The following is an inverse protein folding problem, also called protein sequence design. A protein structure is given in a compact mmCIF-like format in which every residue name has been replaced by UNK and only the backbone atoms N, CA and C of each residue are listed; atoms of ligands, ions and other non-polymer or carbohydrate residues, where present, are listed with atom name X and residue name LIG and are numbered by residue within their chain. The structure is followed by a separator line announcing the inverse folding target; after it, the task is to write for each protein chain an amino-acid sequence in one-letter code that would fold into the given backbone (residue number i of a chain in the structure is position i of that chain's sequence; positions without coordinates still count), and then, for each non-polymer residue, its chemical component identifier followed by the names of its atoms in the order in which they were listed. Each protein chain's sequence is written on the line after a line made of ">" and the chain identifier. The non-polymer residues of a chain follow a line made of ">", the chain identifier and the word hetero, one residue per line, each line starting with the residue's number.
data_IF_228969924201
#
_entry.id   IF_228969924201
#
_cell.length_a   1.000
_cell.length_b   1.000
_cell.length_c   1.000
_cell.angle_alpha   90.00
_cell.angle_beta   90.00
_cell.angle_gamma   90.00
#
_symmetry.space_group_name_H-M   'P 1'
#
loop_
_entity.id
_entity.type
_entity.pdbx_description
1 polymer ?
#
# COMPACT_ATOMS: atom_id res chain seq x y z
N UNK A 1 -18.72 -14.35 34.78
CA UNK A 1 -17.03 -13.61 34.93
C UNK A 1 -16.65 -14.60 33.62
N UNK A 2 -16.25 -15.89 33.49
CA UNK A 2 -15.65 -16.53 32.18
C UNK A 2 -15.98 -15.72 30.69
N UNK A 3 -17.48 -15.38 30.45
CA UNK A 3 -17.78 -14.84 29.22
C UNK A 3 -16.93 -13.43 29.41
N UNK A 4 -17.12 -13.07 30.39
CA UNK A 4 -16.53 -11.49 30.11
C UNK A 4 -14.82 -11.10 29.67
N UNK A 5 -13.60 -12.28 30.54
CA UNK A 5 -12.57 -12.53 30.12
C UNK A 5 -12.38 -12.83 28.73
N UNK A 6 -13.40 -14.04 28.42
CA UNK A 6 -12.49 -14.31 26.99
C UNK A 6 -13.28 -12.97 25.37
N UNK A 7 -14.51 -12.18 25.89
CA UNK A 7 -14.54 -11.53 25.23
C UNK A 7 -13.15 -9.96 25.24
N UNK A 8 -13.27 -9.64 26.08
CA UNK A 8 -11.84 -9.33 26.79
C UNK A 8 -10.84 -9.27 25.68
N UNK A 9 -10.01 -10.50 26.17
CA UNK A 9 -9.55 -11.27 25.25
C UNK A 9 -9.24 -10.98 23.83
N UNK A 10 -10.31 -11.60 22.80
CA UNK A 10 -10.88 -10.76 22.24
C UNK A 10 -10.82 -9.65 21.61
N UNK A 11 -10.86 -8.79 21.96
CA UNK A 11 -10.94 -7.59 21.43
C UNK A 11 -9.46 -7.02 21.60
N UNK A 12 -8.69 -7.42 22.45
CA UNK A 12 -7.43 -7.18 23.03
C UNK A 12 -6.26 -7.93 21.56
N UNK A 13 -6.97 -8.92 21.59
CA UNK A 13 -6.20 -9.82 20.44
C UNK A 13 -6.59 -9.07 18.96
N UNK A 14 -7.77 -8.78 18.79
CA UNK A 14 -8.16 -8.06 17.67
C UNK A 14 -7.63 -6.64 17.25
N UNK A 15 -7.60 -6.32 18.19
CA UNK A 15 -6.80 -4.62 18.54
C UNK A 15 -5.49 -4.54 18.11
N UNK A 16 -4.53 -5.67 18.73
CA UNK A 16 -3.11 -6.00 18.36
C UNK A 16 -3.17 -6.26 16.86
N UNK A 17 -3.48 -7.32 15.99
CA UNK A 17 -3.87 -7.12 14.58
C UNK A 17 -4.09 -6.48 14.06
N UNK A 18 -4.99 -5.49 14.45
CA UNK A 18 -5.23 -4.36 13.68
C UNK A 18 -3.93 -3.64 14.09
N UNK A 19 -3.50 -3.03 15.20
CA UNK A 19 -1.90 -2.16 14.94
C UNK A 19 -1.10 -2.79 14.31
N UNK A 20 -0.52 -4.20 14.58
CA UNK A 20 0.28 -4.41 13.85
C UNK A 20 0.08 -4.71 12.27
N UNK A 21 -0.46 -4.70 11.88
CA UNK A 21 -0.75 -4.40 10.19
C UNK A 21 -1.17 -3.23 9.94
N UNK A 22 -1.52 -1.84 10.66
CA UNK A 22 -1.62 -0.60 10.40
C UNK A 22 -0.32 0.34 10.74
N UNK A 23 0.37 -0.16 11.79
CA UNK A 23 1.85 0.33 12.32
C UNK A 23 2.43 0.30 11.24
N UNK A 24 2.79 -0.97 10.30
CA UNK A 24 3.58 -1.65 9.41
C UNK A 24 4.38 -0.24 8.89
N UNK A 25 6.05 -0.12 8.44
CA UNK A 25 6.85 1.03 7.72
C UNK A 25 6.50 0.36 6.58
N UNK A 26 6.57 1.06 5.39
CA UNK A 26 6.66 0.80 3.86
C UNK A 26 8.32 1.11 3.45
N UNK A 27 8.86 1.61 4.05
CA UNK A 27 10.66 2.06 3.75
C UNK A 27 11.52 0.91 4.49
N UNK A 28 12.71 0.67 3.82
CA UNK A 28 13.73 -0.41 4.61
C UNK A 28 14.10 0.16 5.90
N UNK A 29 14.27 1.83 5.38
CA UNK A 29 15.51 2.78 6.82
C UNK A 29 14.42 3.17 7.72
N UNK A 30 13.13 2.53 7.50
CA UNK A 30 12.21 3.01 8.58
C UNK A 30 11.67 2.13 9.43
N UNK A 31 12.24 0.82 9.31
CA UNK A 31 11.47 -0.37 9.31
C UNK A 31 12.02 -0.79 10.98
N UNK A 32 11.99 -0.21 11.65
CA UNK A 32 13.28 0.02 13.29
C UNK A 32 11.93 -0.38 14.28
N UNK A 33 12.31 -0.90 15.52
CA UNK A 33 11.87 -1.17 16.89
C UNK A 33 11.29 -0.10 17.28
N UNK A 34 11.54 0.99 16.59
CA UNK A 34 11.06 2.60 16.90
C UNK A 34 9.31 2.47 16.24
N UNK A 35 9.62 1.97 14.84
CA UNK A 35 8.34 2.03 14.29
C UNK A 35 6.88 1.69 14.99
N UNK A 36 7.52 0.38 15.92
CA UNK A 36 6.39 -0.22 16.59
C UNK A 36 5.73 0.27 17.73
N UNK A 37 6.53 1.80 18.27
CA UNK A 37 6.05 2.58 19.53
C UNK A 37 5.03 3.58 18.73
N UNK A 38 5.20 3.68 17.62
CA UNK A 38 4.09 5.11 16.57
C UNK A 38 2.94 4.55 16.99
N UNK A 39 1.52 5.45 17.83
CA UNK A 39 0.18 4.87 17.23
C UNK A 39 -0.57 5.48 16.08
N UNK A 40 -0.68 3.98 15.59
CA UNK A 40 -1.38 4.40 14.35
C UNK A 40 -3.28 5.16 14.65
N UNK A 41 -2.73 5.69 14.02
CA UNK A 41 -4.29 7.15 14.47
C UNK A 41 -5.21 6.77 13.55
N UNK A 42 -5.04 5.28 12.34
CA UNK A 42 -6.18 5.04 11.88
C UNK A 42 -7.40 4.15 12.61
N UNK A 43 -6.29 3.17 13.27
CA UNK A 43 -6.44 2.14 14.68
C UNK A 43 -7.80 2.89 15.48
N UNK A 44 -8.01 3.72 16.06
CA UNK A 44 -9.17 4.39 16.53
C UNK A 44 -10.46 4.67 15.19
N UNK A 45 -10.41 5.26 14.31
CA UNK A 45 -11.11 5.57 12.99
C UNK A 45 -11.82 4.39 12.77
N UNK A 46 -11.03 3.14 12.40
CA UNK A 46 -11.40 1.81 12.33
C UNK A 46 -12.37 1.37 12.83
N UNK A 47 -12.05 1.17 14.23
CA UNK A 47 -12.81 0.61 15.57
C UNK A 47 -14.13 1.27 15.85
N UNK A 48 -14.07 2.83 16.07
CA UNK A 48 -15.23 3.55 16.33
C UNK A 48 -16.26 3.17 15.08
N UNK A 49 -15.58 3.62 13.40
CA UNK A 49 -16.33 3.35 12.43
C UNK A 49 -16.94 1.92 12.27
N UNK A 50 -16.55 0.65 12.84
CA UNK A 50 -16.94 -0.76 13.16
C UNK A 50 -18.29 -1.11 13.52
N UNK A 51 -17.80 -0.02 15.05
CA UNK A 51 -18.76 -0.25 16.61
C UNK A 51 -20.13 0.52 16.05
N UNK A 52 -20.10 1.94 15.54
CA UNK A 52 -21.02 2.87 15.22
C UNK A 52 -22.38 2.18 14.44
N UNK A 53 -21.53 1.75 13.09
CA UNK A 53 -22.42 1.21 11.73
C UNK A 53 -23.04 -0.23 12.19
N UNK A 54 -22.11 -1.00 13.22
CA UNK A 54 -22.66 -2.43 13.70
C UNK A 54 -22.73 -3.16 12.76
N UNK A 55 -23.41 -4.74 13.35
CA UNK A 55 -23.46 -5.55 12.29
C UNK A 55 -24.56 -5.90 11.25
N UNK A 56 -24.96 -4.86 10.52
CA UNK A 56 -26.03 -5.24 9.70
C UNK A 56 -25.60 -5.39 8.58
N UNK A 57 -26.21 -5.08 7.14
CA UNK A 57 -25.95 -5.15 6.25
C UNK A 57 -24.39 -3.95 5.78
N UNK A 58 -25.33 -2.70 6.52
CA UNK A 58 -23.63 -1.46 5.72
C UNK A 58 -23.00 -2.27 6.46
N UNK A 59 -22.65 -2.78 8.02
CA UNK A 59 -21.25 -2.98 8.51
C UNK A 59 -20.76 -3.76 8.33
N UNK A 60 -21.44 -5.04 7.45
CA UNK A 60 -20.26 -6.01 6.44
C UNK A 60 -20.29 -5.62 5.10
N UNK A 61 -20.47 -4.50 4.52
CA UNK A 61 -20.12 -3.90 3.48
C UNK A 61 -18.94 -3.05 3.61
N UNK A 62 -19.14 -2.16 4.83
CA UNK A 62 -18.20 -1.30 5.37
C UNK A 62 -16.61 -2.07 5.81
N UNK A 63 -17.30 -3.65 6.38
CA UNK A 63 -16.31 -4.63 6.98
C UNK A 63 -15.03 -5.02 5.80
N UNK A 64 -16.16 -5.46 4.74
CA UNK A 64 -15.79 -5.89 3.86
C UNK A 64 -14.61 -4.86 3.01
N UNK A 65 -15.22 -3.38 2.93
CA UNK A 65 -14.46 -2.33 2.24
C UNK A 65 -12.83 -2.13 3.07
N UNK A 66 -13.21 -1.97 4.35
CA UNK A 66 -11.88 -1.45 5.40
C UNK A 66 -10.99 -2.61 4.98
N UNK A 67 -11.26 -3.90 5.18
CA UNK A 67 -10.65 -5.18 4.85
C UNK A 67 -9.74 -5.35 3.69
N UNK A 68 -10.56 -5.23 2.61
CA UNK A 68 -9.97 -4.93 1.36
C UNK A 68 -8.85 -4.19 1.62
N UNK A 69 -9.23 -3.20 1.51
CA UNK A 69 -8.51 -1.70 1.73
C UNK A 69 -7.38 -2.01 2.55
N UNK A 70 -7.33 -2.69 3.42
CA UNK A 70 -6.02 -2.42 4.80
C UNK A 70 -4.83 -3.64 4.16
N UNK A 71 -6.05 -5.32 3.73
CA UNK A 71 -5.32 -5.86 2.83
C UNK A 71 -4.10 -5.27 1.42
N UNK A 72 -5.21 -4.69 1.00
CA UNK A 72 -4.45 -4.04 -0.75
C UNK A 72 -2.96 -3.50 0.26
N UNK A 73 -3.41 -2.13 1.11
CA UNK A 73 -2.40 -1.03 1.16
C UNK A 73 -1.27 -2.15 1.80
N UNK A 74 -1.18 -3.27 2.81
CA UNK A 74 -0.18 -4.31 3.39
C UNK A 74 0.55 -4.62 2.33
N UNK A 75 -0.21 -5.25 1.27
CA UNK A 75 0.57 -5.67 0.52
C UNK A 75 1.49 -4.63 -0.41
N UNK A 76 0.98 -3.67 -0.87
CA UNK A 76 1.47 -2.64 -1.29
C UNK A 76 2.89 -2.53 -0.71
N UNK A 77 2.62 -2.42 0.38
CA UNK A 77 3.86 -1.93 1.42
C UNK A 77 4.80 -2.85 1.39
N UNK A 78 4.31 -4.45 1.12
CA UNK A 78 5.21 -5.19 1.19
C UNK A 78 6.23 -5.25 -0.22
N UNK A 79 5.60 -4.72 -1.60
CA UNK A 79 5.70 -4.76 -2.69
C UNK A 79 6.73 -3.18 -2.79
N UNK A 80 6.45 -2.01 -1.80
CA UNK A 80 7.82 -0.89 -1.70
C UNK A 80 8.81 -1.00 -1.34
N UNK A 81 8.78 -2.63 0.14
CA UNK A 81 9.70 -2.66 0.70
C UNK A 81 10.30 -3.93 -0.30
N UNK A 82 10.30 -4.46 -1.21
CA UNK A 82 10.91 -5.39 -1.94
C UNK A 82 11.39 -4.33 -3.46
N UNK A 83 10.64 -3.58 -4.13
CA UNK A 83 11.23 -2.59 -4.71
C UNK A 83 12.33 -1.60 -4.20
N UNK A 84 11.96 -0.72 -3.05
CA UNK A 84 13.35 -0.19 -2.41
C UNK A 84 14.56 -1.17 -2.49
N UNK A 85 14.70 -2.40 -1.80
CA UNK A 85 15.91 -3.13 -1.87
C UNK A 85 16.56 -3.25 -3.04
N UNK A 86 15.42 -3.47 -4.34
CA UNK A 86 15.85 -3.90 -5.28
C UNK A 86 16.24 -2.54 -6.19
N UNK A 87 15.61 -1.24 -5.88
CA UNK A 87 15.65 -0.34 -7.45
C UNK A 87 16.01 0.88 -6.44
N UNK A 88 16.06 1.22 -5.10
CA UNK A 88 15.92 2.44 -4.38
C UNK A 88 14.59 3.17 -4.60
N UNK A 89 13.63 2.53 -4.96
CA UNK A 89 12.83 3.63 -5.52
C UNK A 89 11.23 2.58 -4.93
N UNK A 90 10.10 3.21 -4.59
CA UNK A 90 8.90 3.18 -4.34
C UNK A 90 8.18 2.12 -5.24
N UNK A 91 7.34 1.39 -5.24
CA UNK A 91 6.39 0.22 -5.87
C UNK A 91 5.87 1.57 -6.94
N UNK A 92 5.53 1.26 -7.93
CA UNK A 92 4.24 1.86 -9.23
C UNK A 92 3.55 1.12 -9.61
N UNK A 93 2.31 0.44 -9.17
CA UNK A 93 1.46 -0.23 -9.74
C UNK A 93 1.26 -0.69 -11.07
N UNK A 94 1.49 0.76 -11.93
CA UNK A 94 1.25 0.61 -13.45
C UNK A 94 2.64 0.15 -14.51
N UNK A 95 3.62 0.51 -13.60
CA UNK A 95 5.08 0.55 -14.24
C UNK A 95 5.50 -1.18 -13.91
N UNK A 96 5.45 -1.55 -12.19
CA UNK A 96 5.81 -2.17 -11.75
C UNK A 96 5.72 -4.47 -12.31
N UNK A 97 3.97 -3.69 -12.64
CA UNK A 97 3.13 -4.81 -12.57
C UNK A 97 4.10 -5.46 -13.79
N UNK A 98 4.13 -5.46 -14.90
CA UNK A 98 5.54 -5.57 -15.53
C UNK A 98 6.21 -6.29 -15.43
N UNK A 99 7.12 -6.21 -14.34
CA UNK A 99 8.48 -6.50 -13.67
C UNK A 99 7.95 -7.97 -13.04
N UNK A 100 6.79 -8.31 -13.48
CA UNK A 100 6.11 -9.45 -11.64
C UNK A 100 6.91 -10.90 -13.07
N UNK A 101 7.05 -10.90 -14.24
CA UNK A 101 7.25 -11.78 -15.11
C UNK A 101 8.75 -12.15 -14.65
N UNK A 102 9.82 -10.55 -15.27
CA UNK A 102 11.13 -10.60 -14.99
C UNK A 102 11.42 -11.15 -13.56
N UNK A 103 11.21 -10.82 -12.67
CA UNK A 103 11.02 -11.10 -11.02
C UNK A 103 10.81 -12.45 -10.88
N UNK A 104 10.23 -13.73 -11.20
CA UNK A 104 9.88 -14.84 -11.88
C UNK A 104 10.92 -15.92 -12.44
N UNK A 105 11.46 -15.00 -13.69
CA UNK A 105 12.11 -15.15 -14.34
C UNK A 105 13.43 -15.27 -13.57
N UNK A 106 13.48 -14.66 -12.81
CA UNK A 106 15.13 -14.13 -12.27
C UNK A 106 15.27 -15.19 -10.79
N UNK A 107 13.68 -15.14 -10.30
CA UNK A 107 13.92 -16.21 -8.60
C UNK A 107 14.01 -17.99 -9.64
N UNK A 108 13.25 -18.06 -10.73
CA UNK A 108 13.46 -19.78 -11.03
C UNK A 108 15.06 -19.89 -11.26
N UNK A 109 15.77 -18.69 -12.20
CA UNK A 109 17.35 -19.16 -12.17
C UNK A 109 17.62 -18.41 -11.27
N UNK A 110 17.72 -17.92 -10.12
CA UNK A 110 18.45 -18.23 -8.63
C UNK A 110 18.32 -18.98 -7.78
N UNK A 111 17.06 -19.57 -7.94
CA UNK A 111 16.63 -20.50 -6.52
C UNK A 111 16.34 -22.00 -7.05
N UNK A 112 15.98 -22.15 -8.09
CA UNK A 112 15.21 -23.19 -9.03
C UNK A 112 14.03 -23.24 -8.93
N UNK A 113 13.27 -23.75 -9.34
CA UNK A 113 11.68 -23.88 -10.24
C UNK A 113 10.70 -24.33 -8.80
N UNK A 114 11.22 -24.89 -8.05
CA UNK A 114 10.28 -25.52 -6.53
C UNK A 114 10.30 -24.80 -5.72
N UNK A 115 11.80 -24.13 -5.86
CA UNK A 115 11.91 -22.91 -4.32
C UNK A 115 11.33 -21.64 -4.71
N UNK A 116 11.65 -21.46 -6.47
CA UNK A 116 10.17 -20.12 -6.31
C UNK A 116 8.55 -20.44 -6.24
N UNK A 117 8.28 -21.50 -7.05
CA UNK A 117 7.25 -21.91 -6.86
C UNK A 117 6.62 -22.13 -4.96
N UNK A 118 7.53 -22.35 -4.16
CA UNK A 118 6.96 -22.65 -2.77
C UNK A 118 7.10 -21.05 -2.25
N UNK A 119 8.43 -20.15 -2.31
CA UNK A 119 8.06 -18.94 -2.10
C UNK A 119 7.04 -18.16 -2.52
N UNK A 120 6.61 -18.44 -4.04
CA UNK A 120 5.21 -17.56 -4.19
C UNK A 120 4.46 -18.05 -3.63
N UNK A 121 4.10 -19.42 -3.11
CA UNK A 121 2.74 -20.15 -2.72
C UNK A 121 2.68 -19.67 -0.71
N UNK A 122 3.93 -19.26 -0.48
CA UNK A 122 4.00 -18.67 1.00
C UNK A 122 3.54 -17.57 1.27
N UNK A 123 4.37 -16.60 0.47
CA UNK A 123 4.13 -15.15 0.07
C UNK A 123 2.12 -14.98 -0.15
N UNK A 124 1.69 -15.81 -0.93
CA UNK A 124 0.09 -15.89 -0.82
C UNK A 124 -0.70 -15.97 0.11
N UNK A 125 -0.18 -17.44 0.88
CA UNK A 125 -0.90 -18.28 1.86
C UNK A 125 -0.24 -16.97 3.18
N UNK A 126 0.75 -15.82 3.08
CA UNK A 126 0.95 -15.46 4.38
C UNK A 126 0.04 -13.80 4.37
N UNK A 127 -0.50 -13.49 2.81
CA UNK A 127 -1.17 -12.41 2.31
C UNK A 127 -2.84 -12.80 2.56
N UNK A 128 -3.52 -14.08 2.71
CA UNK A 128 -3.94 -15.24 2.95
C UNK A 128 -4.75 -14.44 4.55
N UNK A 129 -3.56 -15.40 4.98
CA UNK A 129 -3.58 -15.13 6.64
C UNK A 129 -3.68 -13.72 7.17
N UNK A 130 -3.40 -12.76 7.18
CA UNK A 130 -3.51 -11.46 7.40
C UNK A 130 -4.70 -10.79 6.72
N UNK A 131 -5.46 -10.64 5.62
CA UNK A 131 -7.39 -11.30 4.77
C UNK A 131 -7.91 -11.70 6.08
N UNK A 132 -7.43 -13.20 6.50
CA UNK A 132 -8.40 -13.58 7.61
C UNK A 132 -8.33 -13.42 8.87
N UNK A 133 -7.13 -12.94 9.54
CA UNK A 133 -7.14 -12.51 10.60
C UNK A 133 -7.80 -10.84 10.99
N UNK A 134 -7.38 -10.26 9.91
CA UNK A 134 -7.97 -8.58 9.61
C UNK A 134 -9.58 -8.60 9.37
N UNK A 135 -10.25 -9.61 9.02
CA UNK A 135 -11.71 -10.32 8.88
C UNK A 135 -12.18 -10.72 10.47
N UNK A 136 -11.25 -11.69 10.81
CA UNK A 136 -11.71 -11.63 12.28
C UNK A 136 -11.80 -10.73 12.99
N UNK A 137 -10.50 -10.02 13.34
CA UNK A 137 -10.68 -8.63 13.87
C UNK A 137 -11.85 -7.52 14.12
N UNK A 138 -11.48 -7.15 12.94
CA UNK A 138 -13.16 -6.62 12.39
C UNK A 138 -14.51 -6.70 12.91
N UNK A 139 -14.28 -8.25 12.37
CA UNK A 139 -15.56 -8.86 13.14
C UNK A 139 -15.98 -9.07 14.45
N UNK A 140 -14.86 -9.05 15.34
CA UNK A 140 -15.01 -8.78 17.05
C UNK A 140 -15.41 -7.78 17.03
N UNK A 141 -14.93 -6.48 16.55
CA UNK A 141 -15.30 -5.37 17.30
C UNK A 141 -16.31 -4.80 16.85
N UNK A 142 -17.08 -5.55 15.27
CA UNK A 142 -18.19 -5.38 14.85
C UNK A 142 -19.18 -5.02 15.74
N UNK A 143 -19.05 -7.04 16.25
CA UNK A 143 -19.99 -7.55 17.28
C UNK A 143 -19.89 -6.93 18.57
N UNK A 144 -19.03 -6.49 18.85
CA UNK A 144 -18.63 -5.56 20.59
C UNK A 144 -20.02 -4.60 20.48
N UNK A 145 -20.78 -3.89 19.85
CA UNK A 145 -21.29 -2.89 19.99
C UNK A 145 -23.21 -3.11 20.18
N UNK A 146 -23.43 -3.90 21.07
CA UNK A 146 -24.62 -4.34 20.90
C UNK A 146 -25.72 -3.22 21.93
N UNK A 147 -25.03 -2.21 22.57
CA UNK A 147 -25.49 -1.31 23.40
C UNK A 147 -25.56 0.50 23.20
N UNK A 148 -26.45 1.02 22.76
CA UNK A 148 -26.53 2.49 22.27
C UNK A 148 -25.70 3.01 23.20
N UNK A 149 -25.15 3.30 24.27
CA UNK A 149 -23.99 3.66 24.89
C UNK A 149 -22.69 3.53 24.06
N UNK A 150 -22.69 2.69 23.37
CA UNK A 150 -21.28 2.13 23.32
C UNK A 150 -21.02 3.20 21.56
N UNK A 151 -22.23 2.58 20.82
CA UNK A 151 -22.31 3.68 19.59
C UNK A 151 -22.25 5.11 19.79
N UNK A 152 -22.77 5.52 20.83
CA UNK A 152 -22.52 7.39 21.33
C UNK A 152 -21.13 7.61 21.41
N UNK A 153 -20.83 6.62 22.43
CA UNK A 153 -19.10 6.88 22.41
C UNK A 153 -18.29 6.73 21.20
N UNK A 154 -18.47 5.91 20.12
CA UNK A 154 -17.99 5.68 19.27
C UNK A 154 -18.38 6.68 18.04
N UNK A 155 -19.46 7.49 17.67
CA UNK A 155 -19.69 8.62 17.10
C UNK A 155 -18.84 9.93 17.83
N UNK A 156 -19.32 9.91 19.12
CA UNK A 156 -18.23 10.86 19.83
C UNK A 156 -16.69 10.91 19.62
N UNK A 157 -16.10 9.60 19.71
CA UNK A 157 -14.60 9.36 19.77
C UNK A 157 -14.42 9.55 18.20
N UNK A 158 -14.82 9.04 16.77
CA UNK A 158 -14.61 9.38 15.42
C UNK A 158 -14.32 10.87 15.14
N UNK A 159 -15.04 11.75 15.34
CA UNK A 159 -14.71 13.55 14.87
C UNK A 159 -13.51 13.86 15.16
N UNK A 160 -13.25 13.66 16.72
CA UNK A 160 -11.90 14.18 17.02
C UNK A 160 -10.25 13.07 16.35
N UNK A 161 -10.85 11.81 16.21
CA UNK A 161 -10.14 10.74 15.70
C UNK A 161 -9.78 11.28 14.47
N UNK A 162 -10.59 11.02 13.49
CA UNK A 162 -10.38 11.49 11.89
C UNK A 162 -9.91 12.74 12.02
N UNK A 163 -10.08 14.15 12.12
CA UNK A 163 -9.37 15.22 12.90
C UNK A 163 -7.94 15.12 12.98
N UNK A 164 -7.55 14.69 13.99
CA UNK A 164 -6.32 14.19 14.10
C UNK A 164 -5.66 13.64 13.07
N UNK A 165 -6.02 12.14 12.48
CA UNK A 165 -5.62 11.63 11.44
C UNK A 165 -4.97 12.42 9.97
N UNK A 166 -6.78 13.55 10.02
CA UNK A 166 -6.20 14.48 8.80
C UNK A 166 -5.16 15.77 8.85
N UNK A 167 -5.09 15.68 10.14
CA UNK A 167 -4.04 16.94 10.40
C UNK A 167 -2.95 16.32 10.19
N UNK A 168 -2.87 15.33 10.97
CA UNK A 168 -1.45 14.79 10.64
C UNK A 168 -0.80 14.10 9.26
N UNK A 169 -1.83 13.95 8.19
CA UNK A 169 -1.39 13.99 7.26
C UNK A 169 -1.52 14.91 6.20
N UNK A 170 -2.05 16.13 6.34
CA UNK A 170 -1.99 17.54 5.97
C UNK A 170 -0.84 17.57 6.41
N UNK A 171 0.21 17.57 7.38
CA UNK A 171 1.01 18.19 8.11
C UNK A 171 2.32 17.26 7.17
N UNK A 172 2.08 16.12 7.45
CA UNK A 172 3.12 15.35 6.96
C UNK A 172 3.27 15.37 5.41
N UNK A 173 2.31 15.64 4.55
CA UNK A 173 1.97 15.77 3.21
C UNK A 173 2.70 17.66 2.48
N UNK A 174 3.07 18.30 3.87
CA UNK A 174 3.54 19.59 4.07
C UNK A 174 2.24 20.60 3.34
N UNK A 175 0.72 20.21 3.02
CA UNK A 175 -0.02 20.72 2.94
C UNK A 175 -0.48 21.93 3.68
N UNK A 176 -0.37 22.20 4.87
CA UNK A 176 -0.28 22.92 5.98
C UNK A 176 0.89 22.97 6.77
N UNK A 177 1.08 23.64 7.50
CA UNK A 177 1.75 24.00 8.34
C UNK A 177 1.41 24.30 10.01
N UNK A 178 1.02 23.26 10.92
CA UNK A 178 0.70 23.27 11.68
C UNK A 178 1.26 24.22 12.96
N UNK A 179 0.78 25.01 13.83
CA UNK A 179 1.51 25.50 15.18
C UNK A 179 1.80 24.11 15.94
N UNK A 180 3.26 24.22 15.85
CA UNK A 180 4.48 23.31 16.90
C UNK A 180 3.49 22.69 17.92
N UNK A 181 2.36 24.02 18.98
CA UNK A 181 1.45 23.14 20.18
C UNK A 181 0.89 22.37 19.52
N UNK A 182 -0.03 22.52 18.58
CA UNK A 182 -1.11 21.78 18.05
C UNK A 182 -0.33 19.97 17.22
N UNK A 183 1.09 20.39 16.34
CA UNK A 183 1.42 19.06 16.28
C UNK A 183 1.98 18.19 16.98
N UNK A 184 2.81 18.89 18.64
CA UNK A 184 3.54 18.01 19.29
C UNK A 184 1.85 17.29 20.14
N UNK A 185 0.50 17.72 19.87
CA UNK A 185 -0.57 16.87 20.94
C UNK A 185 -0.98 16.09 19.65
N UNK A 186 -0.65 15.77 18.36
CA UNK A 186 -0.58 14.72 17.79
C UNK A 186 0.26 13.43 18.10
N UNK A 187 -0.68 12.25 19.13
CA UNK A 187 0.08 11.32 19.66
C UNK A 187 0.48 10.54 18.50
N UNK A 188 0.76 10.16 17.33
CA UNK A 188 0.97 9.18 16.42
C UNK A 188 1.20 9.45 15.03
N UNK A 189 0.51 8.21 14.15
CA UNK A 189 0.66 9.07 12.76
C UNK A 189 0.05 7.92 11.86
N UNK A 190 -0.79 8.48 10.81
CA UNK A 190 -1.86 7.68 9.83
C UNK A 190 -0.98 6.78 8.92
N UNK A 191 0.01 6.07 8.84
CA UNK A 191 0.91 5.85 8.06
C UNK A 191 0.37 5.09 7.15
N UNK A 192 -0.54 4.43 7.18
CA UNK A 192 -1.84 3.22 6.50
C UNK A 192 -2.21 4.49 5.34
N UNK A 193 -2.83 5.10 6.05
CA UNK A 193 -4.12 5.56 5.13
C UNK A 193 -3.31 6.80 4.29
N UNK A 194 -2.01 7.40 5.08
CA UNK A 194 -1.58 8.46 3.95
C UNK A 194 -0.62 7.10 2.90
N UNK A 195 0.15 6.24 2.71
CA UNK A 195 0.35 5.51 1.91
C UNK A 195 -0.80 5.43 1.15
N UNK A 196 -1.75 5.09 1.20
CA UNK A 196 -2.91 4.98 0.24
C UNK A 196 -3.20 6.21 -0.59
N UNK A 197 -3.25 7.76 0.26
CA UNK A 197 -3.44 8.26 -0.84
C UNK A 197 -1.98 8.79 -1.53
N UNK A 198 -0.85 8.56 -1.21
CA UNK A 198 0.08 8.19 -2.37
C UNK A 198 -0.25 7.35 -3.74
N UNK A 199 -0.50 6.37 -2.83
CA UNK A 199 -0.79 5.61 -4.18
C UNK A 199 -1.64 5.52 -5.25
N UNK A 200 -2.85 6.60 -4.86
CA UNK A 200 -3.93 6.62 -5.33
C UNK A 200 -3.09 7.88 -6.50
N UNK A 201 -2.71 9.10 -6.32
CA UNK A 201 -1.37 10.13 -6.56
C UNK A 201 -0.94 9.53 -7.45
N UNK A 202 0.27 8.59 -7.33
CA UNK A 202 1.29 8.05 -8.25
C UNK A 202 0.57 7.30 -9.39
N UNK A 203 -0.77 6.62 -8.90
CA UNK A 203 -1.47 5.52 -9.93
C UNK A 203 -2.05 6.80 -10.76
N UNK A 204 -2.95 7.64 -10.56
CA UNK A 204 -3.12 9.10 -11.45
C UNK A 204 -1.71 9.60 -12.20
N UNK A 205 -0.81 9.85 -11.89
CA UNK A 205 0.05 10.55 -12.37
C UNK A 205 1.14 9.78 -13.83
N UNK A 206 0.94 8.48 -13.07
CA UNK A 206 1.75 7.40 -13.94
C UNK A 206 0.81 7.39 -15.32
N UNK A 207 -0.64 7.74 -15.23
CA UNK A 207 -1.14 7.38 -15.87
C UNK A 207 -1.70 8.51 -16.80
N UNK A 208 -1.26 9.27 -16.34
CA UNK A 208 -1.47 10.40 -17.46
C UNK A 208 0.04 10.73 -18.23
N UNK A 209 1.21 10.48 -17.51
CA UNK A 209 2.27 10.66 -18.59
C UNK A 209 2.38 9.50 -19.28
N UNK A 210 2.00 8.25 -19.05
CA UNK A 210 1.53 6.88 -20.13
C UNK A 210 0.97 7.60 -21.16
N UNK A 211 0.07 8.63 -20.94
CA UNK A 211 -0.56 9.07 -21.95
C UNK A 211 0.20 10.27 -22.71
N UNK A 212 0.75 10.85 -22.09
CA UNK A 212 1.95 12.05 -22.69
C UNK A 212 2.85 11.22 -23.15
N UNK A 213 3.28 10.03 -22.94
CA UNK A 213 4.31 9.48 -24.02
C UNK A 213 3.91 8.32 -24.80
N UNK A 214 2.78 7.90 -24.88
CA UNK A 214 2.20 7.52 -26.18
C UNK A 214 2.19 8.83 -27.46
N UNK A 215 1.60 9.43 -26.91
CA UNK A 215 1.53 10.78 -28.14
C UNK A 215 2.70 11.04 -28.54
N UNK A 216 3.97 11.23 -27.29
CA UNK A 216 5.10 11.83 -27.71
C UNK A 216 5.43 10.42 -29.45
N UNK A 217 5.25 9.48 -28.63
CA UNK A 217 5.94 8.29 -29.22
C UNK A 217 5.61 7.75 -30.72
N UNK A 218 4.03 8.43 -30.76
CA UNK A 218 3.15 7.96 -31.95
C UNK A 218 3.36 9.19 -33.04
N UNK A 219 4.33 10.55 -32.75
CA UNK A 219 4.65 11.64 -33.13
C UNK A 219 6.04 11.84 -33.53
N UNK A 220 7.00 10.60 -33.18
CA UNK A 220 8.19 10.61 -33.08
C UNK A 220 8.79 11.16 -34.47
N UNK A 221 9.27 12.20 -34.18
CA UNK A 221 9.98 12.99 -35.45
C UNK A 221 10.78 12.58 -35.90
N UNK A 222 11.48 11.57 -36.04
CA UNK A 222 12.50 10.59 -36.47
C UNK A 222 12.07 9.23 -37.15
N UNK A 223 10.87 9.31 -36.79
CA UNK A 223 9.57 8.61 -37.57
C UNK A 223 9.85 8.29 -39.06
N UNK A 224 10.11 7.69 -39.71
CA UNK A 224 10.04 7.70 -41.62
C UNK A 224 11.22 8.79 -42.17
N UNK A 225 12.31 9.19 -41.04
CA UNK A 225 12.79 10.24 -41.73
C UNK A 225 14.21 9.26 -42.97
N UNK A 226 14.32 9.75 -43.70
CA UNK A 226 15.17 9.51 -44.52
C UNK A 226 15.83 10.51 -45.71
N UNK A 227 17.06 10.55 -45.86
CA UNK A 227 17.95 10.30 -45.13
C UNK A 227 18.90 10.14 -44.51
N UNK A 228 19.33 8.70 -43.38
CA UNK A 228 19.67 9.46 -41.84
C UNK A 228 21.61 8.80 -41.90
N UNK A 229 21.65 7.68 -42.37
CA UNK A 229 23.59 7.08 -42.15
C UNK A 229 24.10 7.18 -44.13
N UNK A 230 23.24 8.13 -44.57
CA UNK A 230 23.56 7.72 -46.51
C UNK A 230 25.05 7.78 -46.70
N UNK A 231 25.75 9.25 -45.73
CA UNK A 231 26.96 9.54 -45.95
C UNK A 231 27.59 8.14 -45.60
N UNK A 232 27.51 7.51 -45.06
CA UNK A 232 28.48 6.12 -44.93
C UNK A 232 29.21 5.63 -45.90
N UNK A 233 28.61 5.67 -47.11
CA UNK A 233 28.81 4.96 -48.23
C UNK A 233 28.71 3.58 -47.95
N UNK A 234 29.86 2.66 -48.21
CA UNK A 234 30.07 1.26 -48.01
C UNK A 234 30.69 0.84 -47.05
N UNK A 235 30.62 2.06 -45.58
CA UNK A 235 31.06 1.06 -44.27
C UNK A 235 30.02 0.54 -43.58
N UNK A 236 29.97 -0.48 -42.67
CA UNK A 236 28.88 -0.89 -41.70
C UNK A 236 28.98 -0.06 -40.74
N UNK A 237 27.67 0.61 -39.88
CA UNK A 237 27.21 0.86 -38.56
C UNK A 237 26.50 -0.15 -37.91
N UNK A 238 27.35 -0.20 -36.99
CA UNK A 238 26.69 -0.87 -35.63
C UNK A 238 26.50 0.03 -34.67
N UNK A 239 24.61 0.07 -34.65
CA UNK A 239 24.60 0.46 -33.45
C UNK A 239 24.29 -0.79 -32.32
N UNK A 240 24.84 -0.42 -31.25
CA UNK A 240 24.53 -0.85 -30.10
C UNK A 240 24.50 -0.55 -29.21
N UNK A 241 22.96 -0.69 -28.54
CA UNK A 241 21.76 -0.18 -28.09
C UNK A 241 21.93 -1.12 -26.57
N UNK A 242 22.85 -0.91 -25.63
CA UNK A 242 23.01 -1.48 -24.45
C UNK A 242 21.97 -1.06 -23.35
N UNK A 243 20.94 -1.57 -23.02
CA UNK A 243 19.82 -0.98 -21.91
C UNK A 243 19.94 -2.20 -20.92
N UNK A 244 19.56 -1.82 -19.71
CA UNK A 244 19.32 -2.87 -18.48
C UNK A 244 18.00 -3.47 -18.87
N UNK A 245 16.92 -2.79 -19.31
CA UNK A 245 16.02 -3.23 -19.48
C UNK A 245 15.46 -3.73 -21.26
N UNK A 246 16.01 -4.13 -21.71
CA UNK A 246 16.10 -3.95 -23.79
C UNK A 246 15.34 -5.25 -23.90
N UNK A 247 14.47 -5.42 -23.42
CA UNK A 247 13.26 -6.96 -23.66
C UNK A 247 12.08 -5.96 -23.07
N UNK A 248 12.30 -5.11 -22.20
CA UNK A 248 10.95 -4.84 -21.75
C UNK A 248 10.51 -3.36 -22.75
N UNK A 249 11.65 -2.56 -23.39
CA UNK A 249 11.13 -1.72 -24.44
C UNK A 249 10.72 -2.16 -25.86
N UNK A 250 10.59 -3.57 -26.18
CA UNK A 250 9.81 -4.34 -26.71
C UNK A 250 8.95 -4.67 -26.85
N UNK A 251 8.54 -5.15 -25.59
CA UNK A 251 7.06 -6.08 -24.92
C UNK A 251 6.02 -4.73 -24.48
N UNK A 252 7.22 -3.80 -24.20
CA UNK A 252 5.79 -2.65 -23.59
C UNK A 252 6.61 -1.25 -23.76
N UNK A 253 6.76 -1.11 -25.02
CA UNK A 253 7.17 0.63 -25.45
C UNK A 253 6.40 1.80 -24.75
#
# INVERSE_FOLDING_TARGET
>A
MPQALHLTSQLLLATLILYLVLIQPNHPAAMTWGALWVFPLELPVVIAALVLVGSGLAGQVLRAFLTVTIVGIAALKVADFGTFIAFNRGFNLLADINLLSAAWVLAQGSFGAVLSALALAAAVAALALVALALWWATGVWMRAAPARSSRFAAGVLLVPALALAVAEIAEARRMVTLPDAVSGLIPGAAFTARVGLERVEQVRDTRADLAVFRELARNDPMAGVAPLFDRLGTRDLIIVYVESYGRSSFENP
#
